data_IF_987542716587
#
_entry.id   IF_987542716587
#
_cell.length_a   1.000
_cell.length_b   1.000
_cell.length_c   1.000
_cell.angle_alpha   90.00
_cell.angle_beta   90.00
_cell.angle_gamma   90.00
#
_symmetry.space_group_name_H-M   'P 1'
#
loop_
_entity.id
_entity.type
_entity.pdbx_description
1 polymer ?
#
# COMPACT_ATOMS: atom_id res chain seq x y z
N UNK A 1 37.01 -24.32 -38.12
CA UNK A 1 36.49 -24.49 -36.53
C UNK A 1 35.52 -23.95 -36.17
N UNK A 2 33.81 -24.41 -35.61
CA UNK A 2 32.97 -24.06 -35.47
C UNK A 2 32.61 -23.05 -34.18
N UNK A 3 32.58 -22.21 -33.72
CA UNK A 3 32.46 -21.81 -32.59
C UNK A 3 31.09 -22.40 -32.18
N UNK A 4 30.92 -23.12 -30.51
CA UNK A 4 29.61 -23.37 -29.62
C UNK A 4 28.99 -22.02 -29.57
N UNK A 5 27.55 -22.44 -30.03
CA UNK A 5 25.92 -21.36 -29.68
C UNK A 5 26.02 -21.28 -28.57
N UNK A 6 26.41 -19.76 -28.42
CA UNK A 6 25.67 -19.71 -26.34
C UNK A 6 24.23 -19.78 -26.58
N UNK A 7 23.62 -20.63 -25.99
CA UNK A 7 22.06 -20.89 -25.74
C UNK A 7 21.93 -19.89 -24.32
N UNK A 8 21.66 -18.22 -24.68
CA UNK A 8 21.15 -17.88 -23.66
C UNK A 8 19.83 -18.09 -23.13
N UNK A 9 19.42 -19.26 -21.46
CA UNK A 9 18.36 -19.61 -21.08
C UNK A 9 17.59 -18.75 -20.72
N UNK A 10 16.60 -18.33 -21.74
CA UNK A 10 15.25 -17.79 -21.44
C UNK A 10 14.42 -18.02 -20.03
N UNK A 11 14.76 -16.96 -19.32
CA UNK A 11 14.15 -16.24 -17.72
C UNK A 11 12.50 -16.25 -17.91
N UNK A 12 11.72 -17.31 -17.58
CA UNK A 12 10.18 -16.68 -17.94
C UNK A 12 9.44 -16.04 -16.44
N UNK A 13 9.86 -15.07 -16.60
CA UNK A 13 9.26 -14.22 -15.32
C UNK A 13 7.72 -14.59 -15.16
N UNK A 14 7.28 -15.62 -14.36
CA UNK A 14 6.35 -15.67 -14.19
C UNK A 14 5.92 -14.50 -13.22
N UNK A 15 4.57 -13.83 -13.77
CA UNK A 15 4.20 -13.18 -12.99
C UNK A 15 2.69 -13.82 -12.46
N UNK A 16 3.09 -13.74 -11.18
CA UNK A 16 1.98 -14.03 -10.77
C UNK A 16 0.93 -12.96 -10.39
N UNK A 17 -0.04 -13.09 -10.71
CA UNK A 17 -1.36 -12.10 -11.11
C UNK A 17 -1.71 -12.06 -9.64
N UNK A 18 -2.09 -11.25 -8.47
CA UNK A 18 -2.73 -10.95 -7.27
C UNK A 18 -4.04 -11.30 -7.69
N UNK A 19 -5.24 -12.12 -7.43
CA UNK A 19 -6.09 -12.24 -7.33
C UNK A 19 -7.07 -11.25 -6.44
N UNK A 20 -8.09 -10.30 -7.51
CA UNK A 20 -8.34 -9.04 -6.71
C UNK A 20 -9.59 -9.24 -5.92
N UNK A 21 -9.83 -8.56 -5.05
CA UNK A 21 -10.36 -9.15 -3.67
C UNK A 21 -12.22 -8.68 -4.37
N UNK A 22 -12.97 -9.26 -3.55
CA UNK A 22 -13.76 -9.59 -4.28
C UNK A 22 -14.78 -8.68 -3.20
N UNK A 23 -15.59 -7.31 -3.06
CA UNK A 23 -16.78 -6.86 -2.32
C UNK A 23 -17.06 -7.47 -1.25
N UNK A 24 -17.31 -6.94 -0.09
CA UNK A 24 -17.89 -7.40 0.73
C UNK A 24 -19.68 -7.02 1.20
N UNK A 25 -19.34 -5.48 0.15
CA UNK A 25 -20.94 -5.13 0.80
C UNK A 25 -20.77 -3.74 -1.18
N UNK A 26 -21.82 -3.49 -1.45
CA UNK A 26 -22.08 -2.96 -2.75
C UNK A 26 -22.94 -2.11 -2.25
N UNK A 27 -23.15 -0.84 -2.71
CA UNK A 27 -24.00 0.40 -2.23
C UNK A 27 -25.23 0.05 -3.22
N UNK A 28 -26.52 1.00 -3.11
CA UNK A 28 -26.95 1.09 -4.82
C UNK A 28 -26.64 1.91 -5.37
N UNK A 29 -25.22 2.81 -4.97
CA UNK A 29 -25.15 3.96 -5.67
C UNK A 29 -23.88 3.04 -6.47
N UNK A 30 -23.38 1.98 -6.33
CA UNK A 30 -22.28 1.15 -6.83
C UNK A 30 -21.29 1.79 -6.19
N UNK A 31 -21.15 1.59 -4.96
CA UNK A 31 -20.09 1.98 -3.88
C UNK A 31 -19.59 0.48 -3.60
N UNK A 32 -18.72 -0.10 -4.00
CA UNK A 32 -18.04 -1.43 -2.87
C UNK A 32 -17.52 -1.17 -2.28
N UNK A 33 -17.60 -2.03 -0.72
CA UNK A 33 -16.87 -2.08 0.33
C UNK A 33 -15.94 -3.53 0.32
N UNK A 34 -14.47 -3.24 0.24
CA UNK A 34 -13.86 -4.17 0.91
C UNK A 34 -13.13 -4.12 2.25
N UNK A 35 -13.51 -5.56 3.04
CA UNK A 35 -12.41 -5.57 3.63
C UNK A 35 -11.44 -7.26 3.90
N UNK A 36 -10.18 -7.49 2.55
CA UNK A 36 -9.92 -8.47 2.31
C UNK A 36 -9.01 -8.69 3.58
N UNK A 37 -9.10 -10.57 4.01
CA UNK A 37 -8.20 -11.25 4.93
C UNK A 37 -7.16 -11.40 4.89
N UNK A 38 -6.39 -10.99 4.22
CA UNK A 38 -5.06 -10.83 3.56
C UNK A 38 -4.29 -9.95 4.38
N UNK A 39 -4.49 -9.52 4.98
CA UNK A 39 -4.34 -8.42 5.75
C UNK A 39 -4.61 -8.18 7.45
N UNK A 40 -5.51 -7.65 7.55
CA UNK A 40 -6.18 -8.35 8.97
C UNK A 40 -7.72 -8.06 9.42
N UNK A 41 -8.41 -8.74 10.31
CA UNK A 41 -9.90 -8.61 10.28
C UNK A 41 -10.01 -7.04 10.62
N UNK A 42 -11.23 -6.72 10.08
CA UNK A 42 -11.41 -5.54 11.09
C UNK A 42 -12.18 -5.38 12.19
N UNK A 43 -12.26 -4.57 12.92
CA UNK A 43 -12.54 -4.85 14.61
C UNK A 43 -13.65 -3.31 15.35
N UNK A 44 -13.78 -2.80 13.75
CA UNK A 44 -14.76 -1.31 14.33
C UNK A 44 -15.80 -0.85 13.10
N UNK A 45 -16.18 0.06 13.84
CA UNK A 45 -17.08 0.62 12.58
C UNK A 45 -16.59 1.53 11.15
N UNK A 46 -15.13 0.76 10.58
CA UNK A 46 -14.84 1.03 9.18
C UNK A 46 -14.40 0.17 8.39
N UNK A 47 -14.04 0.60 7.52
CA UNK A 47 -13.37 -0.81 6.14
C UNK A 47 -11.88 -0.31 5.55
N UNK A 48 -11.25 -1.45 4.96
CA UNK A 48 -9.89 -0.88 4.22
C UNK A 48 -9.91 -0.36 3.10
N UNK A 49 -10.93 -0.85 2.49
CA UNK A 49 -10.98 0.39 0.84
C UNK A 49 -12.63 0.32 0.70
N UNK A 50 -12.66 1.35 -0.14
CA UNK A 50 -14.05 1.64 -1.11
C UNK A 50 -13.70 2.06 -2.40
N UNK A 51 -14.10 1.71 -3.34
CA UNK A 51 -14.26 1.85 -4.83
C UNK A 51 -15.49 2.58 -5.25
N UNK A 52 -15.36 3.67 -5.73
CA UNK A 52 -16.44 4.22 -6.58
C UNK A 52 -15.52 4.55 -8.05
N UNK A 53 -16.50 3.96 -9.22
CA UNK A 53 -16.27 4.21 -10.25
C UNK A 53 -14.64 3.76 -10.35
N UNK A 54 -13.89 4.32 -11.15
CA UNK A 54 -12.61 4.17 -11.24
C UNK A 54 -11.25 4.63 -10.11
N UNK A 55 -12.06 4.93 -9.01
CA UNK A 55 -11.49 5.60 -7.82
C UNK A 55 -11.12 4.16 -6.92
N UNK A 56 -10.14 4.04 -6.10
CA UNK A 56 -9.83 3.27 -5.17
C UNK A 56 -9.55 3.80 -4.04
N UNK A 57 -10.15 3.86 -2.64
CA UNK A 57 -10.07 4.63 -1.81
C UNK A 57 -9.45 3.69 -0.99
N UNK A 58 -7.96 3.89 0.00
CA UNK A 58 -7.83 2.70 1.09
C UNK A 58 -7.04 4.00 2.21
N UNK A 59 -7.58 2.99 3.23
CA UNK A 59 -7.96 3.99 4.90
C UNK A 59 -7.04 4.13 5.84
N UNK A 60 -6.74 4.60 6.44
CA UNK A 60 -5.62 4.99 7.32
C UNK A 60 -5.01 3.22 8.23
N UNK A 61 -3.71 3.02 7.27
CA UNK A 61 -3.06 1.51 7.49
C UNK A 61 -1.67 1.99 8.17
N UNK A 62 -1.98 0.90 9.01
CA UNK A 62 -0.41 1.07 10.17
C UNK A 62 0.57 -0.13 9.46
N UNK A 63 1.51 0.01 10.67
CA UNK A 63 2.72 -1.18 10.09
C UNK A 63 2.75 -2.74 11.25
N UNK A 64 1.34 -3.33 10.78
CA UNK A 64 1.12 -4.42 11.20
C UNK A 64 1.72 -5.29 10.16
N UNK A 65 2.47 -6.40 11.12
CA UNK A 65 2.50 -7.82 9.97
C UNK A 65 1.14 -8.63 9.95
N UNK A 66 1.15 -9.01 8.41
CA UNK A 66 -0.18 -9.56 8.37
C UNK A 66 -0.19 -10.86 8.88
N UNK A 67 1.22 -11.97 9.07
CA UNK A 67 0.88 -13.46 9.55
C UNK A 67 0.15 -13.57 10.80
N UNK A 68 0.69 -11.96 12.01
CA UNK A 68 -0.08 -12.02 13.05
C UNK A 68 -0.56 -10.80 14.20
N UNK A 69 -0.51 -10.01 12.71
CA UNK A 69 -1.24 -8.65 13.29
C UNK A 69 -0.20 -8.09 14.65
N UNK A 70 0.85 -8.38 14.89
CA UNK A 70 1.53 -7.71 15.39
C UNK A 70 2.51 -6.22 14.91
N UNK A 71 2.35 -5.40 15.59
CA UNK A 71 3.65 -4.62 14.94
C UNK A 71 4.71 -4.19 14.70
N UNK A 72 5.51 -4.04 13.18
CA UNK A 72 6.97 -3.88 13.31
C UNK A 72 7.28 -3.47 14.15
N UNK A 73 8.76 -3.77 14.31
CA UNK A 73 9.61 -2.93 15.22
C UNK A 73 10.01 -1.01 14.73
N UNK A 74 9.63 -0.25 16.17
CA UNK A 74 9.50 1.13 15.91
C UNK A 74 10.38 1.76 15.25
N UNK A 75 10.29 2.44 14.09
CA UNK A 75 11.06 3.09 13.31
C UNK A 75 11.06 2.49 12.25
N UNK A 76 12.21 2.51 11.14
CA UNK A 76 11.85 2.37 9.15
C UNK A 76 10.92 1.11 9.06
N UNK A 77 11.46 0.17 9.97
CA UNK A 77 10.32 -1.18 9.25
C UNK A 77 8.68 -0.98 9.63
N UNK A 78 8.37 -0.13 10.83
CA UNK A 78 7.48 0.13 10.94
C UNK A 78 6.61 0.66 9.65
N UNK A 79 7.34 1.79 9.51
CA UNK A 79 7.08 2.60 8.47
C UNK A 79 6.89 1.63 7.23
N UNK A 80 8.12 1.34 6.59
CA UNK A 80 8.07 0.26 5.65
C UNK A 80 7.46 -0.39 5.47
N UNK A 81 6.57 -1.28 6.67
CA UNK A 81 5.53 -2.11 6.85
C UNK A 81 4.14 -1.87 6.50
N UNK A 82 3.67 -0.23 6.96
CA UNK A 82 2.50 0.52 6.84
C UNK A 82 2.33 0.61 5.18
N UNK A 83 3.53 1.28 4.40
CA UNK A 83 3.11 1.13 2.96
C UNK A 83 3.47 0.26 2.51
N UNK A 84 3.88 -1.02 2.92
CA UNK A 84 3.63 -2.56 2.32
C UNK A 84 2.22 -2.54 2.31
N UNK A 85 1.76 -2.52 3.88
CA UNK A 85 0.30 -2.55 3.68
C UNK A 85 -0.65 -2.03 3.04
N UNK A 86 -0.52 -0.85 2.55
CA UNK A 86 -1.46 0.10 1.76
C UNK A 86 -0.83 -0.37 0.36
N UNK A 87 -0.01 -0.94 -0.37
CA UNK A 87 0.59 -1.38 -1.35
C UNK A 87 -0.23 -2.66 -2.09
N UNK A 88 -0.13 -3.57 -1.21
CA UNK A 88 -0.72 -5.00 -1.08
C UNK A 88 -2.52 -4.25 -1.18
N UNK A 89 -2.81 -3.63 -0.47
CA UNK A 89 -4.47 -3.16 -0.49
C UNK A 89 -4.70 -2.71 -2.07
N UNK A 90 -3.57 -1.55 -2.86
CA UNK A 90 -3.44 -1.44 -4.04
C UNK A 90 -4.08 -2.39 -4.84
N UNK A 91 -3.44 -3.42 -4.43
CA UNK A 91 -3.06 -4.24 -5.73
C UNK A 91 -4.11 -5.50 -5.64
N UNK A 92 -4.59 -5.62 -4.24
CA UNK A 92 -5.72 -6.34 -4.06
C UNK A 92 -7.06 -6.08 -4.75
N UNK A 93 -7.16 -4.41 -4.57
CA UNK A 93 -8.16 -3.25 -5.35
C UNK A 93 -7.99 -3.36 -6.44
N UNK A 94 -7.08 -3.87 -7.27
CA UNK A 94 -6.82 -3.85 -8.84
C UNK A 94 -5.94 -2.67 -9.43
N UNK A 95 -5.03 -2.35 -8.59
CA UNK A 95 -3.89 -0.54 -8.56
C UNK A 95 -2.79 -1.21 -8.05
N UNK A 96 -1.79 -0.51 -8.48
CA UNK A 96 -0.36 -0.31 -7.95
C UNK A 96 -0.13 1.08 -7.15
N UNK A 97 1.08 1.26 -7.35
CA UNK A 97 1.89 2.37 -6.67
C UNK A 97 2.05 3.77 -8.10
N UNK A 98 2.18 2.93 -9.50
CA UNK A 98 2.39 3.66 -10.80
C UNK A 98 1.17 4.59 -10.87
N UNK A 99 0.08 4.25 -9.92
CA UNK A 99 -1.29 4.82 -10.11
C UNK A 99 -1.96 5.36 -9.26
N UNK A 100 -0.87 5.66 -8.25
CA UNK A 100 -1.34 6.59 -7.22
C UNK A 100 -1.49 7.91 -7.06
N UNK A 101 -3.17 8.38 -7.07
CA UNK A 101 -3.44 9.90 -7.08
C UNK A 101 -2.75 10.62 -6.10
N UNK A 102 -2.78 9.99 -4.75
CA UNK A 102 -2.47 10.84 -3.86
C UNK A 102 -2.20 9.75 -2.43
N UNK A 103 -1.37 10.40 -1.74
CA UNK A 103 -0.62 9.69 -0.28
C UNK A 103 -1.04 10.67 0.72
N UNK A 104 -1.93 10.18 1.84
CA UNK A 104 -1.47 11.42 3.27
C UNK A 104 -0.71 10.44 4.25
N UNK A 105 0.27 10.89 5.00
CA UNK A 105 0.98 9.80 6.01
C UNK A 105 0.87 11.10 7.00
N UNK A 106 0.68 10.34 8.55
CA UNK A 106 0.17 10.90 9.71
C UNK A 106 1.35 10.23 10.31
N UNK A 107 2.39 11.08 11.08
CA UNK A 107 3.26 11.02 11.87
C UNK A 107 3.28 11.19 13.48
N UNK A 108 3.43 11.13 14.48
CA UNK A 108 3.61 11.08 15.64
C UNK A 108 4.62 12.19 16.05
N UNK A 109 5.58 12.44 15.47
CA UNK A 109 7.16 13.06 15.71
C UNK A 109 7.59 13.53 14.11
N UNK A 110 7.09 14.53 13.38
CA UNK A 110 7.57 15.39 12.10
C UNK A 110 9.30 14.82 12.18
N UNK A 111 9.86 15.73 13.13
CA UNK A 111 11.37 16.03 12.86
C UNK A 111 12.24 14.66 12.91
N UNK A 112 11.44 13.61 13.78
CA UNK A 112 12.24 12.27 14.02
C UNK A 112 11.52 10.93 12.67
N UNK A 113 10.56 11.03 12.38
CA UNK A 113 9.60 10.16 11.40
C UNK A 113 9.59 10.52 9.86
N UNK A 114 9.41 11.88 9.43
CA UNK A 114 9.38 12.26 8.13
C UNK A 114 10.54 12.27 7.80
N UNK A 115 11.89 11.83 8.06
CA UNK A 115 13.16 11.51 7.00
C UNK A 115 12.68 9.78 6.93
N UNK A 116 12.42 9.09 7.78
CA UNK A 116 11.89 7.60 7.23
C UNK A 116 11.10 7.42 5.85
N UNK A 117 9.96 8.28 6.31
CA UNK A 117 9.08 8.07 5.23
C UNK A 117 9.79 8.47 4.03
N UNK A 118 10.39 9.36 3.92
CA UNK A 118 10.84 10.04 2.75
C UNK A 118 11.49 8.75 1.78
N UNK A 119 12.94 8.08 3.08
CA UNK A 119 13.56 6.73 2.68
C UNK A 119 12.49 5.88 1.99
N UNK A 120 11.70 5.67 2.74
CA UNK A 120 10.90 4.07 2.37
C UNK A 120 10.01 4.89 1.05
N UNK A 121 9.99 5.78 1.28
CA UNK A 121 8.79 6.68 -0.23
C UNK A 121 9.43 6.33 -1.31
N UNK A 122 11.05 6.75 -1.42
CA UNK A 122 12.17 7.13 -2.50
C UNK A 122 12.22 5.66 -2.71
N UNK A 123 12.37 4.37 -1.99
CA UNK A 123 12.68 2.97 -2.31
C UNK A 123 11.53 2.27 -2.95
N UNK A 124 10.28 2.66 -2.68
CA UNK A 124 8.89 2.14 -3.09
C UNK A 124 8.97 2.63 -4.85
N UNK A 125 9.23 4.02 -4.86
CA UNK A 125 8.66 4.15 -6.31
C UNK A 125 10.02 4.53 -7.28
N UNK A 126 11.45 4.07 -6.17
CA UNK A 126 12.45 4.65 -7.53
C UNK A 126 12.30 3.87 -9.02
N UNK A 127 11.89 2.43 -8.70
CA UNK A 127 11.67 1.77 -9.92
C UNK A 127 10.06 2.06 -10.61
N UNK A 128 9.69 2.56 -10.47
CA UNK A 128 8.18 2.25 -10.26
C UNK A 128 7.22 3.49 -11.69
N UNK A 129 7.89 4.29 -11.13
CA UNK A 129 7.45 6.06 -11.60
C UNK A 129 8.67 6.90 -11.70
N UNK A 130 8.50 7.73 -13.02
CA UNK A 130 9.43 8.98 -13.15
C UNK A 130 9.22 10.37 -12.00
N UNK A 131 7.99 10.75 -10.91
CA UNK A 131 7.82 10.90 -10.45
C UNK A 131 6.84 10.65 -8.75
N UNK A 132 7.50 11.09 -7.88
CA UNK A 132 6.34 10.60 -6.81
C UNK A 132 4.81 11.42 -6.61
N UNK A 133 3.97 10.51 -6.23
CA UNK A 133 2.72 10.96 -6.20
C UNK A 133 2.37 12.49 -5.21
N UNK A 134 1.57 13.32 -5.17
CA UNK A 134 1.14 14.26 -4.67
C UNK A 134 1.03 13.61 -3.32
N UNK A 135 1.66 14.35 -2.21
CA UNK A 135 1.71 13.65 -0.87
C UNK A 135 1.23 14.39 -0.01
N UNK A 136 0.88 14.64 1.32
CA UNK A 136 0.73 15.26 2.31
C UNK A 136 1.02 14.76 3.75
N UNK A 137 1.78 15.23 4.38
CA UNK A 137 2.31 14.40 5.62
C UNK A 137 2.00 15.38 6.68
N UNK A 138 1.32 15.04 7.75
CA UNK A 138 1.08 15.90 9.33
C UNK A 138 1.47 15.11 10.23
N UNK A 139 1.78 15.98 10.93
CA UNK A 139 1.92 15.47 12.54
C UNK A 139 0.44 15.82 13.30
N UNK A 140 0.18 14.25 13.77
CA UNK A 140 -0.84 14.17 14.97
C UNK A 140 -0.49 13.82 16.50
N UNK A 141 -1.31 14.09 17.27
CA UNK A 141 -0.80 13.84 18.39
C UNK A 141 -0.46 12.48 18.81
N UNK A 142 -1.43 11.68 18.60
CA UNK A 142 -1.59 10.15 18.92
C UNK A 142 -2.24 9.29 17.56
N UNK A 143 -1.67 8.60 17.19
CA UNK A 143 -2.13 7.33 16.36
C UNK A 143 -2.75 5.91 17.48
N UNK A 144 -3.18 5.30 17.10
CA UNK A 144 -3.60 3.85 17.79
C UNK A 144 -2.71 2.97 18.49
N UNK A 145 -2.37 2.71 19.45
CA UNK A 145 -1.75 1.11 19.99
C UNK A 145 -0.27 2.69 20.10
N UNK A 146 -0.13 3.71 20.59
CA UNK A 146 0.98 4.90 20.60
C UNK A 146 1.97 4.30 19.30
N UNK A 147 1.15 4.15 17.90
CA UNK A 147 1.62 4.19 16.65
C UNK A 147 2.67 5.21 16.48
N UNK A 148 3.41 4.80 15.35
CA UNK A 148 4.28 6.31 14.76
C UNK A 148 4.11 6.91 13.79
N UNK A 149 3.09 5.86 12.85
CA UNK A 149 2.97 6.43 11.67
C UNK A 149 1.89 5.64 10.99
N UNK A 150 0.75 6.51 10.61
CA UNK A 150 -0.24 5.70 9.34
C UNK A 150 -0.36 6.19 8.00
N UNK A 151 -0.47 5.60 7.04
CA UNK A 151 -0.47 5.83 5.84
C UNK A 151 -2.14 5.46 5.03
N UNK A 152 -2.44 6.54 4.35
CA UNK A 152 -3.91 6.51 3.38
C UNK A 152 -3.33 6.58 2.07
N UNK A 153 -3.98 6.19 1.05
CA UNK A 153 -3.84 5.89 -0.52
C UNK A 153 -5.09 6.22 -1.12
N UNK A 154 -4.77 7.00 -2.25
CA UNK A 154 -5.74 6.72 -3.48
C UNK A 154 -5.24 6.68 -4.42
N UNK A 155 -6.29 5.73 -5.46
CA UNK A 155 -5.13 5.18 -6.67
C UNK A 155 -6.69 4.97 -7.47
N UNK A 156 -6.06 5.43 -9.38
CA UNK A 156 -6.57 5.28 -10.32
C UNK A 156 -6.57 3.52 -10.92
N UNK A 157 -7.59 2.88 -11.36
CA UNK A 157 -7.94 1.46 -11.35
C UNK A 157 -8.06 1.29 -13.11
N UNK A 158 -7.42 2.51 -13.83
CA UNK A 158 -7.56 2.42 -15.32
C UNK A 158 -8.92 2.79 -15.81
N UNK A 159 -9.60 2.25 -17.12
CA UNK A 159 -10.71 2.31 -17.87
C UNK A 159 -10.99 0.63 -17.86
#
# INVERSE_FOLDING_TARGET
>A
MKLPGIVTPLIAFVAYAIAQATPNYTSPLDVDIYNPSQLFNVSGPWSLMSRAGNTLYISGIRGFYPSNTTLAPVGRERVLQAFLNMKMLAELGGSDLTSCLRLQVYVTDMYRWRPLVNQVQEELWKDVAPSYPPRTILEVQRLNDDDIVEVEGTFYLGD
#
